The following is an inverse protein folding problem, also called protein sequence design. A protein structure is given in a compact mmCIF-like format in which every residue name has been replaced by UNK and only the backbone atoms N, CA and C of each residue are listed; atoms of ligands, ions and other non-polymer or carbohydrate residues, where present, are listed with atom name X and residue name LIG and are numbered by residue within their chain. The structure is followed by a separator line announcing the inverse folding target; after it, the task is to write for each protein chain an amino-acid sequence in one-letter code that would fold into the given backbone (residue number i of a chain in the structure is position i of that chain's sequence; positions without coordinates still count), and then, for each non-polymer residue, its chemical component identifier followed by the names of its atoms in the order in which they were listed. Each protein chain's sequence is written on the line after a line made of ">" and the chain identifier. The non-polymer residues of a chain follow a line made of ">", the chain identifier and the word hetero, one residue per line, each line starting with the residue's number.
data_IF_041961447022
#
_entry.id   IF_041961447022
#
_cell.length_a   1.000
_cell.length_b   1.000
_cell.length_c   1.000
_cell.angle_alpha   90.00
_cell.angle_beta   90.00
_cell.angle_gamma   90.00
#
_symmetry.space_group_name_H-M   'P 1'
#
loop_
_entity.id
_entity.type
_entity.pdbx_description
1 polymer ?
#
# COMPACT_ATOMS: atom_id res chain seq x y z
N UNK A 1 -9.67 3.92 4.51
CA UNK A 1 -8.70 3.12 4.14
C UNK A 1 -8.24 2.12 5.12
N UNK A 2 -7.56 0.96 4.90
CA UNK A 2 -7.30 0.72 6.56
C UNK A 2 -5.39 0.23 6.13
N UNK A 3 -4.66 0.67 6.59
CA UNK A 3 -3.59 0.14 6.26
C UNK A 3 -2.87 -1.47 6.75
N UNK A 4 -3.48 -1.93 7.82
CA UNK A 4 -3.34 -2.77 8.64
C UNK A 4 -4.11 -3.79 8.13
N UNK A 5 -5.04 -3.74 7.16
CA UNK A 5 -5.97 -5.09 6.78
C UNK A 5 -5.02 -5.82 6.49
N UNK A 6 -5.54 -7.35 6.56
CA UNK A 6 -5.03 -8.92 6.13
C UNK A 6 -6.12 -9.65 5.55
N UNK A 7 -6.12 -9.58 4.31
CA UNK A 7 -7.04 -10.42 3.43
C UNK A 7 -6.48 -12.45 4.32
N UNK A 8 -8.08 -12.91 3.70
CA UNK A 8 -8.00 -14.40 3.97
C UNK A 8 -6.46 -15.46 3.73
N UNK A 9 -5.93 -14.24 2.34
CA UNK A 9 -4.74 -15.35 1.50
C UNK A 9 -4.14 -14.35 2.63
N UNK A 10 -3.84 -13.80 3.22
CA UNK A 10 -2.35 -12.67 3.96
C UNK A 10 -1.98 -11.96 2.72
N UNK A 11 -2.74 -11.39 1.97
CA UNK A 11 -2.53 -10.10 1.11
C UNK A 11 -2.47 -9.30 2.45
N UNK A 12 -1.38 -7.78 2.54
CA UNK A 12 -1.49 -6.73 3.74
C UNK A 12 -1.09 -5.45 2.79
N UNK A 13 -2.06 -4.58 3.93
CA UNK A 13 -1.43 -3.23 3.75
C UNK A 13 -2.45 -2.75 2.61
N UNK A 14 -2.69 -1.10 2.39
CA UNK A 14 -3.90 -0.47 1.37
C UNK A 14 -3.86 -0.90 -0.40
N UNK A 15 -2.52 -1.75 -0.24
CA UNK A 15 -2.37 -2.43 -1.91
C UNK A 15 -2.52 -3.72 -1.58
N UNK A 16 -2.64 -4.65 -0.98
CA UNK A 16 -3.01 -5.64 -0.72
C UNK A 16 -2.13 -6.41 -1.56
N UNK A 17 -0.38 -6.07 -0.57
CA UNK A 17 -0.06 -7.20 -1.23
C UNK A 17 0.42 -8.37 -1.08
N UNK A 18 0.45 -9.39 -1.98
CA UNK A 18 0.93 -11.04 -1.59
C UNK A 18 2.50 -10.82 -1.10
N UNK A 19 2.68 -11.65 -0.25
CA UNK A 19 4.05 -11.85 0.26
C UNK A 19 5.31 -11.85 -0.83
N UNK A 20 5.37 -12.86 -1.99
CA UNK A 20 6.05 -12.75 -3.25
C UNK A 20 6.03 -11.94 -3.82
N UNK A 21 5.03 -11.42 -3.92
CA UNK A 21 5.36 -9.91 -4.77
C UNK A 21 5.39 -9.10 -4.09
N UNK A 22 5.50 -8.65 -2.85
CA UNK A 22 5.90 -7.75 -2.16
C UNK A 22 7.33 -7.71 -1.93
N UNK A 23 8.52 -8.86 -1.68
CA UNK A 23 9.25 -9.25 -2.32
C UNK A 23 10.41 -8.61 -3.31
N UNK A 24 9.25 -9.00 -4.75
CA UNK A 24 9.97 -8.96 -5.82
C UNK A 24 10.10 -7.11 -6.00
N UNK A 25 8.79 -6.37 -5.32
CA UNK A 25 9.08 -5.01 -5.44
C UNK A 25 9.80 -4.71 -4.33
N UNK A 26 10.90 -5.05 -3.79
CA UNK A 26 11.75 -4.86 -2.78
C UNK A 26 11.38 -4.16 -1.38
N UNK A 27 9.90 -4.66 -1.39
CA UNK A 27 9.06 -4.12 0.31
C UNK A 27 10.10 -5.18 1.50
N UNK A 28 10.81 -4.77 2.36
CA UNK A 28 11.20 -5.19 4.07
C UNK A 28 10.19 -6.28 3.88
N UNK A 29 10.16 -7.63 4.69
CA UNK A 29 9.48 -8.13 5.44
C UNK A 29 9.96 -9.14 6.38
N UNK A 30 9.94 -9.12 7.67
CA UNK A 30 11.01 -9.56 8.23
C UNK A 30 10.10 -9.83 9.39
N UNK A 31 10.86 -10.28 11.14
CA UNK A 31 10.24 -10.23 12.37
C UNK A 31 9.33 -9.43 13.06
N UNK A 32 9.92 -7.93 12.27
CA UNK A 32 9.82 -6.65 12.92
C UNK A 32 9.57 -5.51 12.30
N UNK A 33 9.51 -5.80 10.88
CA UNK A 33 9.03 -4.85 9.78
C UNK A 33 8.25 -6.24 8.72
N UNK A 34 6.80 -5.09 8.38
CA UNK A 34 6.18 -5.64 7.35
C UNK A 34 5.88 -4.30 6.37
N UNK A 35 6.82 -3.58 5.31
CA UNK A 35 6.58 -2.72 4.33
C UNK A 35 5.32 -2.30 3.58
N UNK A 36 4.68 -3.85 3.69
CA UNK A 36 3.44 -4.05 2.41
C UNK A 36 1.89 -2.81 3.72
N UNK A 37 2.48 -3.01 4.78
CA UNK A 37 1.72 -1.65 5.68
C UNK A 37 2.04 -0.32 5.64
N UNK A 38 2.98 -0.07 5.33
CA UNK A 38 3.54 1.05 5.23
C UNK A 38 2.97 1.87 3.82
N UNK A 39 2.01 3.30 4.45
CA UNK A 39 1.28 3.56 2.65
C UNK A 39 2.62 3.82 1.82
N UNK A 40 3.33 4.75 2.22
CA UNK A 40 4.45 5.12 1.55
C UNK A 40 4.97 4.24 0.92
N UNK A 41 5.75 3.20 1.07
CA UNK A 41 6.80 2.06 0.75
C UNK A 41 5.48 1.27 -0.42
N UNK A 42 4.78 0.77 0.22
CA UNK A 42 3.72 0.00 -0.73
C UNK A 42 3.09 0.78 -1.72
N UNK A 43 2.89 2.08 -1.77
CA UNK A 43 2.29 3.12 -2.54
C UNK A 43 3.49 2.71 -3.83
N UNK A 44 4.55 3.57 -3.50
CA UNK A 44 6.04 3.14 -4.40
C UNK A 44 6.27 1.81 -4.88
N UNK A 45 5.97 0.58 -4.71
CA UNK A 45 5.91 -1.13 -4.63
C UNK A 45 5.07 -0.95 -5.74
N UNK A 46 3.84 -0.23 -5.54
CA UNK A 46 2.80 -0.70 -6.01
C UNK A 46 2.50 0.51 -7.49
N UNK A 47 3.15 1.46 -7.59
CA UNK A 47 3.22 2.29 -8.86
C UNK A 47 4.64 1.91 -9.62
N UNK A 48 5.89 0.84 -9.33
CA UNK A 48 6.43 0.22 -10.17
C UNK A 48 6.08 -0.97 -10.61
N UNK A 49 5.16 -1.66 -9.87
CA UNK A 49 4.34 -2.77 -10.40
C UNK A 49 3.22 -2.41 -11.53
N UNK A 50 2.82 -1.62 -11.45
CA UNK A 50 1.54 -1.48 -12.40
C UNK A 50 2.88 -0.32 -13.68
N UNK A 51 3.43 0.19 -13.56
CA UNK A 51 4.35 0.71 -14.99
C UNK A 51 5.31 -0.87 -15.37
N UNK A 52 5.70 -1.31 -14.86
CA UNK A 52 5.97 -2.86 -15.46
C UNK A 52 5.33 -3.18 -16.01
N UNK A 53 3.38 -3.72 -15.32
CA UNK A 53 2.84 -4.51 -16.37
C UNK A 53 2.18 -4.03 -17.05
N UNK A 54 2.23 -2.09 -17.29
CA UNK A 54 2.34 -1.42 -18.50
C UNK A 54 2.70 -1.75 -19.68
N UNK A 55 3.85 -1.87 -19.18
CA UNK A 55 5.28 -2.28 -20.37
C UNK A 55 5.06 -3.33 -21.08
N UNK A 56 4.68 -4.34 -20.22
CA UNK A 56 4.02 -6.21 -20.80
C UNK A 56 3.04 -5.51 -21.57
N UNK A 57 1.71 -4.67 -21.15
CA UNK A 57 0.50 -5.39 -21.52
C UNK A 57 0.43 -3.82 -22.93
N UNK A 58 1.05 -2.80 -22.77
CA UNK A 58 0.65 -1.61 -23.71
C UNK A 58 -0.87 -0.84 -23.23
N UNK A 59 -1.48 -1.34 -22.32
CA UNK A 59 -2.81 -1.09 -21.95
C UNK A 59 -2.80 -0.90 -20.54
N UNK A 60 -3.33 -0.08 -20.26
CA UNK A 60 -3.84 0.27 -18.68
C UNK A 60 -5.07 -0.59 -17.95
N UNK A 61 -5.92 -0.53 -18.48
CA UNK A 61 -7.20 -1.79 -18.10
C UNK A 61 -6.62 -2.82 -18.10
N UNK A 62 -5.70 -3.79 -18.67
CA UNK A 62 -4.82 -4.64 -18.71
C UNK A 62 -4.22 -4.63 -17.59
N UNK A 63 -3.29 -3.54 -17.56
CA UNK A 63 -2.17 -3.75 -16.32
C UNK A 63 -3.06 -3.63 -14.65
N UNK A 64 -4.25 -2.51 -15.07
CA UNK A 64 -4.57 -2.57 -13.37
C UNK A 64 -5.05 -4.11 -13.34
N UNK A 65 -6.17 -5.05 -14.51
CA UNK A 65 -6.35 -6.30 -14.87
C UNK A 65 -5.58 -7.42 -13.77
N UNK A 66 -3.93 -6.98 -14.18
CA UNK A 66 -3.06 -7.92 -13.49
C UNK A 66 -2.67 -7.51 -12.37
N UNK A 67 -2.67 -6.15 -11.47
CA UNK A 67 -2.93 -6.00 -10.73
C UNK A 67 -3.46 -7.15 -9.47
N UNK A 68 -5.11 -7.04 -10.40
CA UNK A 68 -5.83 -7.88 -9.47
C UNK A 68 -5.89 -9.57 -9.69
N UNK A 69 -5.48 -10.26 -10.46
CA UNK A 69 -5.22 -11.49 -10.94
C UNK A 69 -4.28 -11.86 -11.40
N UNK A 70 -3.06 -10.95 -11.46
CA UNK A 70 -1.78 -11.23 -11.71
C UNK A 70 -1.23 -11.67 -13.20
N UNK A 71 -0.54 -11.30 -14.33
CA UNK A 71 0.03 -10.93 -15.86
C UNK A 71 -0.39 -12.73 -15.97
N UNK A 72 0.11 -13.53 -15.56
CA UNK A 72 -0.36 -14.65 -15.78
C UNK A 72 -1.64 -14.72 -16.34
N UNK A 73 -2.42 -14.58 -15.50
CA UNK A 73 -4.39 -14.73 -16.05
C UNK A 73 -4.78 -13.77 -16.90
N UNK A 74 -3.78 -12.83 -17.28
CA UNK A 74 -4.50 -11.87 -18.41
C UNK A 74 -3.87 -12.16 -20.11
N UNK A 75 -2.77 -12.99 -19.60
CA UNK A 75 -1.81 -13.19 -20.87
C UNK A 75 -3.06 -14.34 -20.49
N UNK A 76 -3.10 -15.60 -20.53
CA UNK A 76 -4.02 -16.64 -20.51
C UNK A 76 -5.56 -16.25 -21.16
N UNK A 77 -5.79 -15.14 -20.67
CA UNK A 77 -7.21 -14.51 -21.38
C UNK A 77 -6.83 -13.94 -22.82
N UNK A 78 -5.93 -13.13 -22.98
CA UNK A 78 -4.98 -13.01 -24.67
C UNK A 78 -5.36 -14.20 -25.35
N UNK A 79 -5.02 -14.96 -24.66
CA UNK A 79 -4.18 -16.24 -25.53
C UNK A 79 -6.00 -16.86 -26.10
N UNK A 80 -6.73 -17.18 -25.12
CA UNK A 80 -8.46 -17.21 -25.16
C UNK A 80 -9.17 -16.31 -26.29
N UNK A 81 -8.58 -14.94 -26.45
CA UNK A 81 -9.19 -13.78 -27.70
C UNK A 81 -8.72 -14.07 -28.35
N UNK A 82 -7.87 -15.11 -28.91
CA UNK A 82 -7.24 -15.04 -30.34
C UNK A 82 -6.15 -14.37 -30.06
N UNK A 83 -5.83 -13.42 -28.80
CA UNK A 83 -4.59 -12.54 -29.41
C UNK A 83 -4.98 -10.91 -28.91
N UNK A 84 -5.88 -11.15 -28.73
CA UNK A 84 -6.77 -9.45 -28.53
C UNK A 84 -5.99 -9.23 -27.07
N UNK A 85 -5.80 -7.48 -27.41
CA UNK A 85 -4.86 -6.95 -26.29
C UNK A 85 -6.14 -5.69 -25.98
N UNK A 86 -7.56 -5.70 -26.38
CA UNK A 86 -8.60 -4.93 -25.75
C UNK A 86 -9.34 -5.49 -24.67
N UNK A 87 -9.41 -4.65 -23.51
CA UNK A 87 -9.64 -5.23 -22.08
C UNK A 87 -11.21 -6.34 -22.57
N UNK A 88 -12.20 -5.43 -23.54
CA UNK A 88 -13.66 -5.73 -23.17
C UNK A 88 -13.93 -7.01 -24.01
N UNK A 89 -12.72 -7.35 -25.04
CA UNK A 89 -12.51 -8.61 -25.93
C UNK A 89 -12.28 -9.94 -24.81
N UNK A 90 -10.72 -10.19 -23.92
CA UNK A 90 -10.73 -10.50 -23.11
C UNK A 90 -11.78 -10.91 -22.14
N UNK A 91 -12.25 -9.70 -21.55
CA UNK A 91 -13.50 -9.73 -20.42
C UNK A 91 -13.98 -11.06 -20.04
N UNK A 92 -14.75 -12.11 -21.00
CA UNK A 92 -14.69 -13.13 -20.79
C UNK A 92 -14.06 -14.37 -20.27
N UNK A 93 -13.26 -14.08 -20.93
CA UNK A 93 -11.77 -15.38 -19.96
C UNK A 93 -11.10 -14.80 -18.97
N UNK A 94 -11.26 -13.41 -18.36
CA UNK A 94 -10.86 -13.03 -17.39
C UNK A 94 -11.54 -13.70 -15.83
N UNK A 95 -10.77 -14.11 -14.46
CA UNK A 95 -11.53 -14.14 -13.19
C UNK A 95 -12.31 -13.17 -13.26
N UNK A 96 -13.84 -14.10 -12.75
CA UNK A 96 -15.11 -13.18 -12.08
C UNK A 96 -14.59 -11.83 -11.68
N UNK A 97 -13.84 -11.96 -10.47
CA UNK A 97 -13.57 -10.91 -9.53
C UNK A 97 -12.88 -9.71 -10.36
N UNK A 98 -11.81 -10.02 -11.17
CA UNK A 98 -11.32 -9.22 -12.14
C UNK A 98 -12.19 -8.46 -13.14
N UNK A 99 -12.98 -9.31 -13.69
CA UNK A 99 -14.45 -8.53 -14.32
C UNK A 99 -14.86 -6.94 -13.71
N UNK A 100 -14.93 -7.13 -12.58
CA UNK A 100 -15.31 -6.02 -11.85
C UNK A 100 -14.18 -4.87 -11.97
N UNK A 101 -13.01 -6.02 -11.84
CA UNK A 101 -12.20 -4.71 -11.12
C UNK A 101 -11.61 -3.46 -11.72
N UNK A 102 -11.41 -3.40 -13.20
CA UNK A 102 -11.23 -2.50 -13.68
C UNK A 102 -12.46 -1.57 -13.86
N UNK A 103 -13.89 -1.97 -13.94
CA UNK A 103 -14.75 -1.05 -14.20
C UNK A 103 -14.63 -0.10 -12.64
N UNK A 104 -14.62 -1.10 -11.59
CA UNK A 104 -14.88 -0.39 -10.06
C UNK A 104 -13.48 0.61 -9.84
N UNK A 105 -12.63 0.50 -11.00
CA UNK A 105 -11.57 1.15 -10.65
C UNK A 105 -11.90 2.87 -11.18
N UNK A 106 -12.06 2.89 -12.10
CA UNK A 106 -13.03 3.73 -13.26
C UNK A 106 -13.58 4.13 -12.35
N UNK A 107 -14.86 3.74 -12.21
CA UNK A 107 -16.00 4.21 -11.16
C UNK A 107 -15.70 4.88 -9.82
N UNK A 108 -14.77 4.60 -9.53
CA UNK A 108 -13.44 5.07 -7.98
C UNK A 108 -12.94 6.62 -8.89
N UNK A 109 -12.21 6.41 -9.65
CA UNK A 109 -11.79 7.57 -10.19
C UNK A 109 -12.78 8.62 -10.67
N UNK A 110 -14.15 8.33 -11.43
CA UNK A 110 -14.82 9.14 -11.53
C UNK A 110 -15.65 9.32 -10.13
N UNK A 111 -15.90 9.23 -9.13
CA UNK A 111 -16.21 9.42 -7.92
C UNK A 111 -15.30 10.57 -7.31
N UNK A 112 -14.27 10.39 -7.55
CA UNK A 112 -13.09 11.30 -6.71
C UNK A 112 -12.91 12.78 -7.68
N UNK A 113 -12.91 12.49 -8.83
CA UNK A 113 -13.03 13.49 -9.77
C UNK A 113 -14.37 14.99 -9.36
N UNK A 114 -15.40 13.42 -9.81
CA UNK A 114 -16.57 14.97 -9.41
C UNK A 114 -17.16 14.72 -8.01
N UNK A 115 -16.81 14.25 -7.05
CA UNK A 115 -17.63 13.59 -6.04
C UNK A 115 -18.55 15.17 -5.47
N UNK A 116 -18.01 16.30 -5.42
CA UNK A 116 -18.64 17.57 -5.44
C UNK A 116 -20.16 17.76 -6.05
N UNK A 117 -20.11 17.44 -7.41
CA UNK A 117 -21.15 17.17 -8.33
C UNK A 117 -22.39 16.22 -7.81
N UNK A 118 -21.92 15.28 -7.16
CA UNK A 118 -22.77 13.89 -6.70
C UNK A 118 -22.79 14.62 -4.82
N UNK A 119 -22.54 15.58 -4.87
CA UNK A 119 -22.79 16.46 -3.16
C UNK A 119 -22.08 15.29 -2.34
N UNK A 120 -20.86 14.89 -2.46
CA UNK A 120 -20.57 14.08 -1.54
C UNK A 120 -19.26 15.25 -0.57
N UNK A 121 -19.17 15.35 0.66
CA UNK A 121 -18.49 15.86 1.24
C UNK A 121 -17.87 15.46 2.27
N UNK A 122 -16.05 15.74 1.64
CA UNK A 122 -15.21 14.93 2.18
C UNK A 122 -15.36 15.06 4.01
N UNK A 123 -15.14 13.69 4.96
CA UNK A 123 -14.76 13.88 6.35
C UNK A 123 -13.57 14.19 6.48
N UNK A 124 -13.23 15.41 7.70
CA UNK A 124 -11.99 15.13 8.53
C UNK A 124 -11.56 13.88 9.29
N UNK A 125 -10.49 14.23 8.81
CA UNK A 125 -9.38 12.92 9.02
C UNK A 125 -8.72 13.21 10.73
N UNK A 126 -8.51 12.44 11.84
CA UNK A 126 -7.81 12.59 12.93
C UNK A 126 -6.79 12.24 12.66
N UNK A 127 -6.28 12.65 11.81
CA UNK A 127 -4.31 12.41 11.43
C UNK A 127 -3.45 14.32 11.69
N UNK A 128 -2.35 13.94 12.07
CA UNK A 128 -1.71 14.87 12.13
C UNK A 128 -1.31 15.56 10.66
N UNK A 129 -1.69 16.91 10.67
CA UNK A 129 -1.34 17.42 9.56
C UNK A 129 0.06 17.57 8.94
N UNK A 130 1.01 17.52 10.36
CA UNK A 130 2.35 17.37 9.65
C UNK A 130 3.14 15.97 10.24
N UNK A 131 4.25 15.85 9.67
CA UNK A 131 5.26 14.90 10.62
C UNK A 131 6.47 14.90 10.26
N UNK A 132 7.31 14.76 11.54
CA UNK A 132 8.44 14.54 10.88
C UNK A 132 9.13 13.40 11.36
N UNK A 133 10.52 13.00 10.88
CA UNK A 133 10.80 11.60 10.10
C UNK A 133 12.27 11.57 10.84
N UNK A 134 12.27 11.04 11.81
CA UNK A 134 13.48 10.56 12.53
C UNK A 134 14.53 9.34 12.03
N UNK A 135 15.54 9.17 11.88
CA UNK A 135 16.40 8.05 11.73
C UNK A 135 16.98 7.73 13.24
N UNK A 136 16.48 6.18 13.10
CA UNK A 136 16.19 5.19 14.31
C UNK A 136 17.67 4.37 13.55
N UNK A 137 18.90 4.19 14.44
CA UNK A 137 20.40 3.54 14.84
C UNK A 137 20.24 2.45 15.87
N UNK A 138 19.57 2.35 16.27
CA UNK A 138 19.70 1.29 17.67
C UNK A 138 18.13 0.63 18.05
N UNK A 139 17.75 -0.71 18.40
CA UNK A 139 16.32 -0.85 18.60
C UNK A 139 15.88 0.07 19.72
N UNK A 140 14.74 0.30 19.08
CA UNK A 140 13.21 1.70 20.13
C UNK A 140 12.32 0.91 19.94
N UNK A 141 11.74 0.53 21.33
CA UNK A 141 10.49 -0.08 21.50
C UNK A 141 9.37 1.23 21.62
N UNK A 142 8.17 1.55 20.95
CA UNK A 142 7.24 2.17 21.05
C UNK A 142 6.80 2.39 22.54
N UNK A 143 6.78 1.98 23.82
CA UNK A 143 6.70 2.16 24.89
C UNK A 143 7.29 3.06 25.40
N UNK A 144 8.96 2.81 24.99
CA UNK A 144 9.79 3.84 25.50
C UNK A 144 10.08 5.45 24.93
N UNK A 145 9.11 5.30 24.08
CA UNK A 145 9.20 7.23 23.01
C UNK A 145 8.13 7.17 23.91
N UNK A 146 6.79 6.52 23.77
CA UNK A 146 5.58 6.77 24.77
C UNK A 146 5.65 7.54 26.33
N UNK A 147 6.38 6.84 26.81
CA UNK A 147 7.24 7.09 28.00
C UNK A 147 7.89 8.36 28.08
N UNK A 148 8.60 8.57 27.25
CA UNK A 148 9.70 10.39 27.53
C UNK A 148 8.97 11.14 26.28
N UNK A 149 7.96 11.31 25.87
CA UNK A 149 7.85 12.17 24.86
C UNK A 149 5.83 12.21 25.48
N UNK A 150 5.27 11.52 26.02
CA UNK A 150 3.97 11.27 26.38
C UNK A 150 2.82 10.94 25.46
N UNK A 151 3.23 10.74 23.70
CA UNK A 151 2.30 10.42 22.63
C UNK A 151 1.90 8.52 23.41
N UNK A 152 1.00 8.59 22.50
CA UNK A 152 -0.18 6.91 22.94
C UNK A 152 1.10 5.91 21.70
N UNK A 153 1.07 4.84 22.50
CA UNK A 153 1.65 3.82 21.07
C UNK A 153 0.76 3.74 19.76
N UNK A 154 -0.79 4.13 20.27
CA UNK A 154 -1.74 3.82 18.73
C UNK A 154 -1.03 5.20 18.02
N UNK A 155 -1.43 6.06 18.51
CA UNK A 155 -0.52 7.34 17.41
C UNK A 155 0.90 6.91 16.96
N UNK A 156 1.84 6.42 17.49
CA UNK A 156 2.74 6.02 16.97
C UNK A 156 2.32 4.66 15.73
N UNK A 157 2.16 3.73 16.03
CA UNK A 157 1.28 2.80 15.55
C UNK A 157 0.55 3.03 14.38
N UNK A 158 -0.02 4.21 14.22
CA UNK A 158 -0.82 4.55 12.97
C UNK A 158 0.13 5.93 12.32
N UNK A 159 1.38 5.64 12.86
CA UNK A 159 1.70 6.57 11.69
C UNK A 159 3.16 5.66 11.35
N UNK A 160 3.55 4.60 12.10
CA UNK A 160 4.55 3.70 11.64
C UNK A 160 4.02 2.06 11.66
N UNK A 161 2.83 1.73 10.67
CA UNK A 161 2.26 0.16 10.93
C UNK A 161 3.29 -0.61 10.60
N UNK A 162 4.14 -0.53 9.75
CA UNK A 162 4.76 -1.10 9.30
C UNK A 162 5.96 -1.89 10.15
N UNK A 163 6.01 -1.47 11.82
CA UNK A 163 6.79 -2.07 12.86
C UNK A 163 5.53 -2.78 13.62
N UNK A 164 5.90 -4.46 12.92
CA UNK A 164 4.44 -5.22 14.00
C UNK A 164 4.68 -5.59 15.03
N UNK A 165 5.51 -5.32 15.78
CA UNK A 165 5.77 -5.98 16.87
C UNK A 165 6.01 -4.31 18.23
N UNK A 166 5.78 -2.97 17.67
CA UNK A 166 6.04 -2.06 18.38
C UNK A 166 7.24 -1.84 18.76
N UNK A 167 8.37 -2.51 17.51
CA UNK A 167 10.16 -2.14 17.88
C UNK A 167 10.60 -2.17 16.60
N UNK A 168 11.29 -0.75 16.22
CA UNK A 168 12.15 -0.13 15.38
C UNK A 168 13.19 -0.93 15.60
N UNK A 169 13.69 -1.99 14.32
CA UNK A 169 15.01 -2.80 15.03
C UNK A 169 16.29 -2.13 14.39
N UNK A 170 16.34 -1.06 14.17
CA UNK A 170 17.87 0.14 13.84
C UNK A 170 18.71 -0.52 14.41
N UNK A 171 19.84 -0.61 13.62
CA UNK A 171 21.47 -0.77 13.98
C UNK A 171 22.66 0.07 13.78
N UNK A 172 23.83 -0.10 14.00
CA UNK A 172 24.36 0.88 13.38
C UNK A 172 24.52 0.87 12.12
N UNK A 173 24.77 -0.24 11.28
CA UNK A 173 24.60 -0.93 9.90
C UNK A 173 23.11 -0.70 9.05
N UNK A 174 22.32 -0.49 9.03
CA UNK A 174 20.90 -0.16 9.16
C UNK A 174 19.84 0.83 9.79
N UNK A 175 19.52 1.87 9.30
CA UNK A 175 18.89 2.41 10.09
C UNK A 175 17.36 2.64 9.38
N UNK A 176 16.55 2.85 10.07
CA UNK A 176 15.28 3.11 9.80
C UNK A 176 14.04 3.95 10.67
N UNK A 177 13.10 4.61 10.14
CA UNK A 177 12.68 5.70 10.02
C UNK A 177 11.16 5.71 10.67
N UNK A 178 11.57 6.77 11.93
CA UNK A 178 10.22 7.04 12.73
C UNK A 178 9.24 8.09 12.10
N UNK A 179 8.08 8.26 11.91
CA UNK A 179 7.47 9.68 11.81
C UNK A 179 6.65 9.58 13.23
N UNK A 180 6.24 10.54 13.47
CA UNK A 180 5.78 11.11 14.53
C UNK A 180 5.08 12.81 14.28
N UNK A 181 4.24 13.10 15.00
CA UNK A 181 3.68 14.52 14.97
C UNK A 181 4.49 15.53 15.17
N UNK A 182 4.11 16.50 14.43
CA UNK A 182 5.47 17.83 14.32
C UNK A 182 5.39 18.38 16.05
N UNK A 183 4.49 18.15 16.68
CA UNK A 183 4.58 18.79 17.85
C UNK A 183 5.28 18.26 18.93
N UNK A 184 5.61 16.67 18.81
CA UNK A 184 6.34 16.38 19.74
C UNK A 184 8.11 16.11 19.24
N UNK A 185 8.48 16.89 18.06
CA UNK A 185 9.76 17.11 17.66
C UNK A 185 10.78 17.64 18.40
N UNK A 186 10.20 18.99 19.26
CA UNK A 186 11.21 19.16 20.48
C UNK A 186 11.48 18.60 21.17
N UNK A 187 10.48 17.48 21.95
CA UNK A 187 10.79 16.68 22.79
C UNK A 187 11.07 15.39 22.94
N UNK A 188 11.49 15.43 21.43
CA UNK A 188 11.91 13.69 20.90
C UNK A 188 13.42 13.79 20.05
N UNK A 189 14.33 15.29 19.88
CA UNK A 189 15.49 15.91 19.77
C UNK A 189 16.22 15.86 20.82
#
# INVERSE_FOLDING_TARGET
>A
LNPVATSRVNARGIWQFMYRTARQYNLEINTYVDERLDPVASSHAAAKYLKDAYTIFGDWSLAIASYNCGSGNVNKAIRRAGGSRDFWTIYPYLPRETRGYVPSFVAALYTLAYYKDHGITPRAIAMPAHVDTFEIRRPLHFGQISELIGITKEEIADLNPQYVKEIIPGTENKTYLLKLPFNYTAQFV
#
